data_IF_710897784377
#
_entry.id   IF_710897784377
#
_cell.length_a   1.000
_cell.length_b   1.000
_cell.length_c   1.000
_cell.angle_alpha   90.00
_cell.angle_beta   90.00
_cell.angle_gamma   90.00
#
_symmetry.space_group_name_H-M   'P 1'
#
loop_
_entity.id
_entity.type
_entity.pdbx_description
1 polymer ?
#
# COMPACT_ATOMS: atom_id res chain seq x y z
N UNK A 1 1.30 -32.65 -2.82
CA UNK A 1 2.73 -33.57 -2.96
C UNK A 1 3.42 -33.44 -2.09
N UNK A 2 3.29 -33.52 -0.61
CA UNK A 2 4.75 -33.01 -0.28
C UNK A 2 6.10 -33.26 -0.47
N UNK A 3 6.21 -32.35 -1.38
CA UNK A 3 8.26 -32.32 -1.52
C UNK A 3 9.08 -32.69 -0.64
N UNK A 4 9.13 -33.56 -0.15
CA UNK A 4 10.14 -33.58 1.10
C UNK A 4 11.78 -33.32 0.76
N UNK A 5 12.19 -32.09 1.01
CA UNK A 5 13.20 -30.94 0.96
C UNK A 5 13.87 -31.97 1.79
N UNK A 6 15.64 -32.35 1.00
CA UNK A 6 16.80 -32.86 1.75
C UNK A 6 17.45 -32.02 3.14
N UNK A 7 16.96 -32.09 3.93
CA UNK A 7 17.62 -31.62 5.40
C UNK A 7 19.16 -31.73 5.14
N UNK A 8 19.81 -30.74 4.78
CA UNK A 8 21.22 -31.13 4.62
C UNK A 8 22.50 -31.39 5.60
N UNK A 9 21.96 -31.18 6.91
CA UNK A 9 22.30 -31.74 8.08
C UNK A 9 21.84 -31.28 9.25
N UNK A 10 22.57 -31.42 10.61
CA UNK A 10 21.71 -30.96 11.83
C UNK A 10 22.47 -29.55 12.33
N UNK A 11 22.41 -29.36 12.55
CA UNK A 11 22.26 -28.22 13.60
C UNK A 11 22.10 -27.93 14.82
N UNK A 12 23.11 -28.02 15.80
CA UNK A 12 22.49 -27.74 17.31
C UNK A 12 22.19 -26.10 17.37
N UNK A 13 20.63 -25.86 18.35
CA UNK A 13 20.23 -25.23 18.72
C UNK A 13 21.26 -24.18 19.88
N UNK A 14 21.79 -23.52 19.89
CA UNK A 14 22.59 -23.02 21.29
C UNK A 14 21.99 -22.42 22.31
N UNK A 15 20.67 -22.29 22.10
CA UNK A 15 19.89 -21.50 23.18
C UNK A 15 19.45 -23.35 24.09
N UNK A 16 18.60 -23.72 23.62
CA UNK A 16 17.70 -24.85 23.96
C UNK A 16 18.38 -26.93 23.72
N UNK A 17 19.28 -26.59 22.79
CA UNK A 17 20.03 -28.33 22.16
C UNK A 17 18.84 -28.69 21.37
N UNK A 18 17.64 -28.15 20.71
CA UNK A 18 17.14 -28.95 20.07
C UNK A 18 17.64 -29.56 18.56
N UNK A 19 17.62 -30.01 17.63
CA UNK A 19 18.37 -30.08 16.32
C UNK A 19 17.44 -29.55 15.65
N UNK A 20 18.07 -27.89 15.13
CA UNK A 20 17.29 -27.06 13.90
C UNK A 20 17.38 -27.77 12.67
N UNK A 21 18.43 -29.27 12.27
CA UNK A 21 18.34 -29.08 10.68
C UNK A 21 18.75 -27.64 10.17
N UNK A 22 19.89 -27.53 8.68
CA UNK A 22 20.29 -26.79 8.05
C UNK A 22 19.57 -26.66 6.83
N UNK A 23 19.94 -26.02 5.83
CA UNK A 23 19.32 -25.57 4.21
C UNK A 23 20.39 -24.16 4.37
N UNK A 24 21.16 -24.23 2.96
CA UNK A 24 21.85 -23.51 2.46
C UNK A 24 21.10 -22.12 2.31
N UNK A 25 20.19 -22.49 1.48
CA UNK A 25 18.79 -21.66 1.03
C UNK A 25 18.09 -20.51 2.09
N UNK A 26 18.03 -21.01 3.16
CA UNK A 26 16.79 -20.62 4.39
C UNK A 26 17.60 -19.96 5.65
N UNK A 27 17.17 -19.31 6.10
CA UNK A 27 17.47 -18.74 7.50
C UNK A 27 17.32 -20.09 8.48
N UNK A 28 18.48 -20.47 8.60
CA UNK A 28 18.75 -21.56 10.13
C UNK A 28 18.20 -21.15 11.49
N UNK A 29 16.89 -21.38 12.61
CA UNK A 29 16.08 -21.43 12.84
C UNK A 29 15.84 -22.60 14.03
N UNK A 30 15.50 -22.20 15.04
CA UNK A 30 14.94 -23.01 15.85
C UNK A 30 13.43 -23.17 16.05
N UNK A 31 12.82 -24.58 16.23
CA UNK A 31 11.05 -24.21 15.97
C UNK A 31 10.66 -24.34 17.69
N UNK A 32 11.63 -25.04 18.46
CA UNK A 32 11.53 -24.98 20.05
C UNK A 32 11.48 -23.52 20.88
N UNK A 33 12.31 -22.98 20.36
CA UNK A 33 12.65 -21.49 21.02
C UNK A 33 12.49 -20.49 20.45
N UNK A 34 12.54 -20.38 19.14
CA UNK A 34 12.71 -19.28 18.42
C UNK A 34 13.52 -18.61 18.08
N UNK A 35 14.83 -19.20 18.48
CA UNK A 35 16.01 -18.96 18.33
C UNK A 35 16.41 -18.63 16.53
N UNK A 36 16.98 -17.44 16.59
CA UNK A 36 17.02 -16.74 14.88
C UNK A 36 16.01 -16.82 14.29
N UNK A 37 15.10 -16.71 14.64
CA UNK A 37 13.86 -17.05 13.81
C UNK A 37 13.77 -15.61 12.60
N UNK A 38 14.51 -14.51 13.36
CA UNK A 38 14.42 -13.23 12.09
C UNK A 38 15.88 -12.38 12.19
N UNK A 39 16.81 -13.10 11.60
CA UNK A 39 17.86 -12.51 11.65
C UNK A 39 18.36 -10.85 11.32
N UNK A 40 17.38 -10.43 10.01
CA UNK A 40 17.68 -9.09 9.75
C UNK A 40 16.51 -7.90 11.33
N UNK A 41 16.02 -8.65 11.78
CA UNK A 41 15.55 -7.96 13.19
C UNK A 41 16.52 -7.94 14.11
N UNK A 42 18.16 -7.65 14.13
CA UNK A 42 19.04 -7.51 14.65
C UNK A 42 18.76 -7.03 16.05
N UNK A 43 18.64 -7.28 17.26
CA UNK A 43 19.08 -6.27 18.47
C UNK A 43 20.26 -5.10 17.97
N UNK A 44 19.59 -4.06 17.11
CA UNK A 44 20.10 -2.68 17.77
C UNK A 44 19.70 -2.80 19.00
N UNK A 45 20.88 -1.91 19.36
CA UNK A 45 20.92 -1.45 21.05
C UNK A 45 19.26 -0.88 21.23
N UNK A 46 18.81 -2.04 21.75
CA UNK A 46 16.87 -1.32 21.84
C UNK A 46 16.70 -0.18 22.96
N UNK A 47 17.01 0.48 22.47
CA UNK A 47 16.63 2.20 22.95
C UNK A 47 15.38 2.24 24.03
N UNK A 48 15.29 2.26 25.24
CA UNK A 48 14.59 2.34 25.91
C UNK A 48 13.47 3.11 25.14
N UNK A 49 13.47 4.08 24.19
CA UNK A 49 12.30 4.39 23.36
C UNK A 49 11.26 3.65 22.45
N UNK A 50 12.46 2.34 21.97
CA UNK A 50 11.73 1.24 21.20
C UNK A 50 10.89 0.85 21.73
N UNK A 51 11.60 0.38 22.90
CA UNK A 51 10.30 -0.68 23.79
C UNK A 51 9.32 0.52 24.26
N UNK A 52 9.05 1.22 24.60
CA UNK A 52 7.79 2.14 24.49
C UNK A 52 7.15 1.76 23.45
N UNK A 53 7.66 2.22 22.07
CA UNK A 53 7.11 2.21 21.27
C UNK A 53 6.24 0.90 20.59
N UNK A 54 6.95 -0.06 20.79
CA UNK A 54 6.12 -1.30 20.53
C UNK A 54 5.79 -1.41 21.79
N UNK A 55 5.72 -1.11 23.31
CA UNK A 55 4.46 -1.54 23.99
C UNK A 55 3.17 -0.55 23.50
N UNK A 56 3.39 0.73 23.37
CA UNK A 56 1.99 1.62 22.85
C UNK A 56 1.99 1.15 21.53
N UNK A 57 2.84 0.39 20.62
CA UNK A 57 1.63 -0.24 19.78
C UNK A 57 0.88 -1.55 19.93
N UNK A 58 1.62 -2.54 20.52
CA UNK A 58 0.71 -3.25 21.18
C UNK A 58 -0.61 -3.31 21.95
N UNK A 59 -0.69 -2.14 22.80
CA UNK A 59 -1.61 -1.51 23.24
C UNK A 59 -2.75 -0.89 22.61
N UNK A 60 -2.15 -0.20 21.24
CA UNK A 60 -3.16 0.24 20.36
C UNK A 60 -3.67 -0.74 19.41
N UNK A 61 -3.17 -1.67 19.19
CA UNK A 61 -3.60 -2.57 18.03
C UNK A 61 -4.62 -3.56 18.81
N UNK A 62 -4.29 -4.21 20.36
CA UNK A 62 -5.46 -4.71 21.23
C UNK A 62 -6.29 -3.89 21.20
N UNK A 63 -6.43 -2.57 21.71
CA UNK A 63 -7.27 -1.82 21.79
C UNK A 63 -8.29 -1.73 20.05
N UNK A 64 -7.54 -1.55 19.48
CA UNK A 64 -8.40 -1.63 18.04
C UNK A 64 -9.13 -2.83 18.02
N UNK A 65 -8.33 -4.04 18.02
CA UNK A 65 -8.69 -5.41 17.76
C UNK A 65 -9.78 -5.66 18.56
N UNK A 66 -9.96 -5.11 19.77
CA UNK A 66 -11.17 -5.22 20.60
C UNK A 66 -12.42 -4.35 19.91
N UNK A 67 -12.43 -3.10 19.59
CA UNK A 67 -13.44 -2.46 19.06
C UNK A 67 -13.91 -2.97 17.99
N UNK A 68 -13.05 -3.56 16.81
CA UNK A 68 -13.55 -4.03 16.00
C UNK A 68 -14.55 -5.36 15.74
N UNK A 69 -13.84 -6.29 16.92
CA UNK A 69 -14.80 -7.41 17.07
C UNK A 69 -15.48 -7.56 18.15
N UNK A 70 -15.87 -6.79 18.93
CA UNK A 70 -16.97 -5.99 19.93
C UNK A 70 -18.29 -5.57 18.65
N UNK A 71 -17.83 -4.54 17.82
CA UNK A 71 -19.08 -3.83 17.32
C UNK A 71 -19.59 -4.74 15.96
N UNK A 72 -20.89 -4.57 16.12
CA UNK A 72 -21.89 -5.20 15.19
C UNK A 72 -21.74 -4.74 13.72
N UNK A 73 -21.01 -3.35 13.74
CA UNK A 73 -20.84 -2.96 12.17
C UNK A 73 -19.79 -2.26 12.02
N UNK A 74 -18.43 -2.60 11.62
CA UNK A 74 -17.40 -2.38 10.97
C UNK A 74 -17.77 -0.70 10.41
N UNK A 75 -18.69 -0.26 9.96
CA UNK A 75 -18.89 0.62 9.02
C UNK A 75 -18.51 2.33 9.08
N UNK A 76 -18.05 3.00 8.74
CA UNK A 76 -17.48 4.41 9.70
C UNK A 76 -18.49 5.27 10.09
N UNK A 77 -19.15 5.48 11.08
CA UNK A 77 -19.45 6.11 11.57
C UNK A 77 -18.42 8.18 11.78
N UNK A 78 -19.51 9.07 12.07
CA UNK A 78 -19.39 10.14 12.40
C UNK A 78 -18.29 10.16 13.62
N UNK A 79 -17.19 10.76 13.25
CA UNK A 79 -16.20 11.31 14.59
C UNK A 79 -15.68 12.45 14.32
N UNK A 80 -15.22 13.08 15.34
CA UNK A 80 -14.48 14.53 15.49
C UNK A 80 -13.27 14.76 14.84
N UNK A 81 -12.75 13.63 14.54
CA UNK A 81 -10.98 13.60 13.54
C UNK A 81 -11.52 13.49 12.31
N UNK A 82 -12.86 12.69 11.48
CA UNK A 82 -13.23 12.91 10.49
C UNK A 82 -13.51 14.14 10.20
N UNK A 83 -14.38 14.94 11.14
CA UNK A 83 -15.18 16.04 11.21
C UNK A 83 -13.76 16.78 10.51
N UNK A 84 -12.48 17.39 11.82
CA UNK A 84 -11.46 17.91 11.50
C UNK A 84 -10.63 17.66 10.32
N UNK A 85 -10.34 16.75 9.78
CA UNK A 85 -9.68 16.21 8.63
C UNK A 85 -10.75 16.56 7.03
N UNK A 86 -11.97 16.81 7.24
CA UNK A 86 -13.04 17.80 6.41
C UNK A 86 -12.52 19.12 6.67
N UNK A 87 -12.46 19.86 7.82
CA UNK A 87 -12.25 21.32 7.91
C UNK A 87 -10.85 21.70 7.69
N UNK A 88 -9.92 20.56 8.02
CA UNK A 88 -8.33 21.12 7.00
C UNK A 88 -8.56 20.69 5.98
N UNK A 89 -8.89 19.81 4.94
CA UNK A 89 -9.30 19.78 3.77
C UNK A 89 -9.82 21.08 2.75
N UNK A 90 -10.86 21.76 3.58
CA UNK A 90 -11.36 22.62 3.04
C UNK A 90 -10.67 23.78 3.39
N UNK A 91 -9.82 24.03 4.25
CA UNK A 91 -9.02 24.82 4.81
C UNK A 91 -7.98 24.81 3.34
N UNK A 92 -7.30 23.98 3.05
CA UNK A 92 -6.64 23.68 1.80
C UNK A 92 -7.05 24.23 0.31
N UNK A 93 -8.17 23.28 -0.18
CA UNK A 93 -9.03 23.71 -0.99
C UNK A 93 -9.45 25.45 -0.74
N UNK A 94 -9.62 26.11 -0.16
CA UNK A 94 -9.77 27.56 0.35
C UNK A 94 -8.70 28.56 -0.02
N UNK A 95 -7.39 28.14 0.27
CA UNK A 95 -6.78 29.12 -0.22
C UNK A 95 -6.14 28.90 -1.67
N UNK A 96 -6.58 27.98 -2.51
CA UNK A 96 -5.77 28.04 -3.55
C UNK A 96 -7.09 28.59 -4.50
N UNK A 97 -8.64 28.64 -3.86
CA UNK A 97 -9.32 29.26 -4.22
C UNK A 97 -9.79 30.81 -4.11
N UNK A 98 -8.53 31.46 -2.88
CA UNK A 98 -8.54 32.71 -2.56
C UNK A 98 -7.67 33.77 -3.22
N UNK A 99 -6.43 32.79 -3.86
CA UNK A 99 -5.64 33.29 -4.45
C UNK A 99 -6.80 33.87 -6.21
N UNK A 100 -7.24 32.54 -6.96
CA UNK A 100 -7.92 32.64 -7.61
C UNK A 100 -8.96 33.96 -7.60
N UNK A 101 -9.63 34.36 -6.83
CA UNK A 101 -11.22 34.69 -6.56
C UNK A 101 -9.78 36.50 -6.52
N UNK A 102 -9.16 36.27 -5.47
CA UNK A 102 -7.96 37.58 -5.34
C UNK A 102 -7.80 38.44 -6.82
N UNK A 103 -6.50 36.78 -7.93
CA UNK A 103 -6.30 37.30 -9.04
C UNK A 103 -7.29 38.03 -9.85
N UNK A 104 -8.67 37.24 -9.72
CA UNK A 104 -9.58 38.46 -10.80
C UNK A 104 -9.32 39.54 -10.28
N UNK A 105 -10.29 39.88 -9.15
CA UNK A 105 -10.44 40.82 -8.68
C UNK A 105 -9.40 41.85 -8.98
N UNK A 106 -8.02 41.84 -8.68
CA UNK A 106 -7.27 42.35 -8.68
C UNK A 106 -6.80 42.95 -10.28
N UNK A 107 -7.03 41.84 -11.28
CA UNK A 107 -6.58 42.14 -12.80
C UNK A 107 -8.01 43.06 -13.20
N UNK A 108 -9.33 42.71 -12.75
CA UNK A 108 -10.35 43.97 -12.86
C UNK A 108 -10.32 45.56 -12.42
N UNK A 109 -9.32 45.48 -11.40
CA UNK A 109 -9.11 46.85 -11.27
C UNK A 109 -7.90 47.70 -12.22
N UNK A 110 -7.46 46.84 -13.05
CA UNK A 110 -6.08 47.38 -13.65
C UNK A 110 -6.44 48.89 -14.68
N UNK A 111 -7.50 49.36 -14.33
CA UNK A 111 -7.69 50.60 -14.91
C UNK A 111 -7.19 51.71 -13.90
N UNK A 112 -7.31 51.52 -12.56
CA UNK A 112 -6.75 52.03 -11.52
C UNK A 112 -5.56 52.02 -10.96
N UNK A 113 -4.42 51.09 -11.46
CA UNK A 113 -3.18 50.85 -11.31
C UNK A 113 -2.90 50.07 -11.93
N UNK A 114 -1.48 49.93 -13.11
CA UNK A 114 -1.14 48.71 -13.90
C UNK A 114 -0.31 47.90 -12.50
N UNK A 115 -0.03 48.34 -11.56
CA UNK A 115 0.12 47.31 -10.25
C UNK A 115 -0.78 46.28 -10.26
N UNK A 116 -1.99 46.69 -10.21
CA UNK A 116 -3.06 45.64 -9.42
C UNK A 116 -3.33 44.76 -10.83
N UNK A 117 -2.69 45.06 -12.27
CA UNK A 117 -2.80 43.99 -13.03
C UNK A 117 -1.45 43.05 -12.87
N UNK A 118 -0.47 44.12 -12.58
CA UNK A 118 0.90 42.64 -12.00
C UNK A 118 0.19 41.87 -10.75
N UNK A 119 -0.20 42.38 -9.66
CA UNK A 119 -0.50 41.78 -9.02
C UNK A 119 -1.59 40.55 -8.67
N UNK A 120 -2.62 41.22 -9.94
CA UNK A 120 -3.44 40.14 -10.01
C UNK A 120 -2.88 38.85 -11.12
N UNK A 121 -2.13 38.80 -11.99
CA UNK A 121 -1.12 37.79 -12.70
C UNK A 121 -0.28 37.17 -12.10
N UNK A 122 0.53 37.50 -10.92
CA UNK A 122 1.57 36.90 -9.92
C UNK A 122 0.52 36.14 -8.86
N UNK A 123 -0.80 36.68 -8.74
CA UNK A 123 -2.17 35.39 -7.75
C UNK A 123 -2.51 34.41 -8.72
N UNK A 124 -2.43 34.82 -10.24
CA UNK A 124 -2.77 33.97 -11.18
C UNK A 124 -2.17 32.79 -10.84
N UNK A 125 -0.85 32.95 -10.99
CA UNK A 125 0.71 32.04 -11.07
C UNK A 125 0.35 31.44 -9.63
N UNK A 126 0.22 32.04 -8.50
CA UNK A 126 0.32 31.53 -7.42
C UNK A 126 -1.05 30.07 -7.14
N UNK A 127 -2.33 30.87 -8.04
CA UNK A 127 -3.55 29.92 -7.85
C UNK A 127 -3.08 28.62 -9.24
N UNK A 128 -2.18 28.99 -9.63
CA UNK A 128 -2.13 27.79 -11.08
C UNK A 128 -1.21 26.56 -9.78
N UNK A 129 -0.31 27.09 -8.97
CA UNK A 129 0.27 26.34 -8.51
C UNK A 129 -0.09 25.70 -7.71
N UNK A 130 -0.77 26.30 -6.51
CA UNK A 130 -1.28 25.92 -5.61
C UNK A 130 -2.76 24.99 -5.87
N UNK A 131 -2.85 24.99 -7.27
CA UNK A 131 -4.09 24.41 -7.55
C UNK A 131 -4.38 23.18 -6.40
N UNK A 132 -5.99 22.59 -6.32
CA UNK A 132 -6.27 21.40 -6.11
C UNK A 132 -5.78 20.15 -6.69
N UNK A 133 -5.05 18.96 -6.07
CA UNK A 133 -4.12 17.70 -6.68
C UNK A 133 -5.43 16.38 -6.63
N UNK A 134 -6.49 16.25 -7.24
CA UNK A 134 -7.32 14.97 -7.21
C UNK A 134 -6.95 14.04 -7.93
N UNK A 135 -5.49 13.87 -7.87
CA UNK A 135 -4.63 12.39 -8.32
C UNK A 135 -4.72 12.38 -9.68
N UNK A 136 -3.73 11.98 -10.44
CA UNK A 136 -3.32 11.67 -11.60
C UNK A 136 -2.87 10.53 -11.88
N UNK A 137 -3.21 9.76 -13.07
CA UNK A 137 -2.27 8.54 -13.57
C UNK A 137 -1.08 9.07 -13.88
N UNK A 138 0.34 8.77 -13.59
CA UNK A 138 1.42 8.69 -13.82
C UNK A 138 1.56 8.25 -15.41
N UNK A 139 2.95 8.74 -16.05
CA UNK A 139 3.27 8.72 -17.20
C UNK A 139 3.70 7.37 -17.68
N UNK A 140 4.20 7.07 -17.02
CA UNK A 140 4.31 5.10 -16.92
C UNK A 140 2.90 4.16 -16.56
N UNK A 141 2.18 4.70 -16.46
CA UNK A 141 0.61 4.23 -16.04
C UNK A 141 -0.29 3.54 -16.60
N UNK A 142 -0.60 2.97 -17.24
CA UNK A 142 -1.32 2.29 -18.40
C UNK A 142 -2.85 1.52 -18.16
N UNK A 143 -3.95 2.40 -18.57
CA UNK A 143 -5.36 1.68 -18.39
C UNK A 143 -5.14 0.51 -19.31
N UNK A 144 -5.84 -0.89 -18.53
CA UNK A 144 -5.79 -1.71 -20.36
C UNK A 144 -7.09 -2.04 -20.16
N UNK A 145 -7.25 -2.02 -21.56
CA UNK A 145 -8.31 -2.04 -22.14
C UNK A 145 -9.67 -3.32 -21.71
N UNK A 146 -10.43 -2.96 -21.75
CA UNK A 146 -11.28 -3.98 -21.26
C UNK A 146 -11.46 -4.96 -22.06
N UNK A 147 -11.45 -4.64 -23.01
CA UNK A 147 -10.99 -5.82 -24.52
C UNK A 147 -9.77 -7.04 -23.97
N UNK A 148 -9.11 -6.39 -23.70
CA UNK A 148 -7.80 -6.96 -23.47
C UNK A 148 -7.84 -7.95 -22.37
N UNK A 149 -8.15 -7.60 -21.22
CA UNK A 149 -8.68 -8.21 -19.67
C UNK A 149 -10.09 -8.50 -19.50
N UNK A 150 -11.03 -9.40 -20.52
CA UNK A 150 -12.44 -9.21 -20.41
C UNK A 150 -13.19 -9.89 -19.53
N UNK A 151 -12.57 -11.61 -18.80
CA UNK A 151 -11.96 -12.09 -17.55
C UNK A 151 -12.36 -11.23 -16.65
N UNK A 152 -10.46 -10.88 -16.39
CA UNK A 152 -10.46 -10.38 -15.05
C UNK A 152 -11.67 -9.11 -14.59
N UNK A 153 -11.80 -8.23 -15.78
CA UNK A 153 -12.95 -7.14 -15.72
C UNK A 153 -14.43 -7.74 -15.17
N UNK A 154 -14.58 -8.83 -15.99
CA UNK A 154 -15.92 -9.60 -15.85
C UNK A 154 -16.18 -9.70 -14.13
N UNK A 155 -14.68 -10.42 -13.62
CA UNK A 155 -14.96 -11.00 -12.25
C UNK A 155 -14.59 -10.10 -11.44
N UNK A 156 -13.99 -8.94 -11.39
CA UNK A 156 -14.25 -7.39 -10.71
C UNK A 156 -15.39 -6.24 -10.68
N UNK A 157 -16.20 -6.34 -12.02
CA UNK A 157 -17.65 -5.86 -11.90
C UNK A 157 -18.54 -6.89 -10.88
N UNK A 158 -18.30 -8.29 -10.94
CA UNK A 158 -19.02 -9.01 -10.54
C UNK A 158 -18.85 -8.56 -8.67
N UNK A 159 -17.38 -8.55 -8.37
CA UNK A 159 -17.35 -8.04 -6.98
C UNK A 159 -17.69 -6.95 -6.57
N UNK A 160 -17.50 -6.38 -7.32
CA UNK A 160 -18.01 -4.75 -6.96
C UNK A 160 -19.71 -4.86 -7.01
N UNK A 161 -20.25 -4.85 -7.47
CA UNK A 161 -21.99 -5.81 -7.51
C UNK A 161 -22.36 -6.45 -6.56
N UNK A 162 -21.64 -7.61 -5.93
CA UNK A 162 -21.67 -8.01 -4.60
C UNK A 162 -21.63 -7.27 -3.33
N UNK A 163 -20.50 -6.51 -3.62
CA UNK A 163 -19.69 -5.81 -2.22
C UNK A 163 -20.81 -3.79 -2.47
N UNK A 164 -21.53 -3.99 -3.33
CA UNK A 164 -22.71 -2.90 -3.18
C UNK A 164 -21.74 -1.27 -3.55
N UNK A 165 -21.18 -1.61 -4.84
CA UNK A 165 -20.03 -0.12 -4.71
C UNK A 165 -19.93 -0.07 -6.09
N UNK A 166 -20.44 1.06 -6.75
CA UNK A 166 -19.96 1.28 -8.44
C UNK A 166 -18.66 0.38 -8.85
N UNK A 167 -18.72 0.10 -10.27
CA UNK A 167 -18.06 -0.52 -10.84
C UNK A 167 -16.69 0.01 -10.78
N UNK A 168 -15.19 -0.66 -11.30
CA UNK A 168 -13.63 -0.07 -11.71
C UNK A 168 -13.80 0.51 -12.79
N UNK A 169 -13.44 1.83 -13.08
CA UNK A 169 -13.40 2.21 -14.44
C UNK A 169 -12.05 2.27 -15.29
N UNK A 170 -10.74 1.46 -14.30
CA UNK A 170 -10.01 0.61 -14.84
C UNK A 170 -8.90 -0.20 -14.14
N UNK A 171 -8.35 -0.80 -14.74
CA UNK A 171 -6.99 -1.69 -14.27
C UNK A 171 -5.74 -1.34 -14.77
N UNK A 172 -5.08 -1.48 -14.04
CA UNK A 172 -3.37 -1.65 -14.45
C UNK A 172 -2.97 -2.44 -13.89
N UNK A 173 -2.13 -3.27 -14.55
CA UNK A 173 -0.90 -4.09 -14.25
C UNK A 173 0.38 -3.55 -13.89
N UNK A 174 1.14 -3.55 -13.30
CA UNK A 174 2.32 -3.36 -12.52
C UNK A 174 3.33 -4.10 -11.72
N UNK A 175 4.47 -3.90 -11.78
CA UNK A 175 5.57 -4.57 -11.27
C UNK A 175 5.86 -4.74 -9.72
N UNK A 176 5.23 -3.77 -9.18
CA UNK A 176 5.17 -3.68 -7.30
C UNK A 176 4.55 -5.49 -6.98
N UNK A 177 5.17 -6.00 -5.80
CA UNK A 177 4.78 -7.04 -5.06
C UNK A 177 3.55 -6.78 -3.91
N UNK A 178 2.50 -6.00 -4.81
CA UNK A 178 1.26 -5.33 -3.82
C UNK A 178 -0.04 -5.38 -5.21
N UNK A 179 -1.22 -4.85 -4.42
CA UNK A 179 -2.32 -4.77 -5.18
C UNK A 179 -2.85 -2.93 -4.52
N UNK A 180 -3.41 -2.59 -5.17
CA UNK A 180 -4.08 -1.19 -4.97
C UNK A 180 -5.34 -0.28 -5.29
N UNK A 181 -6.21 -0.11 -4.66
CA UNK A 181 -7.06 1.10 -5.62
C UNK A 181 -7.01 2.61 -5.45
N UNK A 182 -7.22 3.60 -5.87
CA UNK A 182 -7.20 4.52 -5.47
C UNK A 182 -8.14 5.42 -6.68
N UNK A 183 -9.04 6.97 -6.50
CA UNK A 183 -9.34 7.43 -6.96
C UNK A 183 -9.24 8.43 -7.77
N UNK A 184 -8.72 8.63 -8.77
CA UNK A 184 -8.18 9.76 -9.71
C UNK A 184 -9.43 10.75 -10.41
N UNK A 185 -8.64 11.79 -10.52
CA UNK A 185 -9.18 13.28 -11.34
C UNK A 185 -10.65 13.52 -10.72
N UNK A 186 -11.00 14.80 -11.37
CA UNK A 186 -12.14 15.44 -10.93
C UNK A 186 -13.51 14.91 -11.08
N UNK A 187 -13.78 13.97 -11.99
CA UNK A 187 -14.60 13.16 -11.96
C UNK A 187 -14.50 11.65 -11.08
N UNK A 188 -14.02 11.33 -10.46
CA UNK A 188 -13.28 10.54 -9.27
C UNK A 188 -13.54 9.06 -9.98
N UNK A 189 -12.57 8.68 -11.09
CA UNK A 189 -12.06 7.56 -11.64
C UNK A 189 -11.51 6.41 -10.50
N UNK A 190 -12.11 5.35 -10.26
CA UNK A 190 -12.08 3.99 -9.56
C UNK A 190 -10.43 3.14 -10.06
N UNK A 191 -9.87 3.58 -9.60
CA UNK A 191 -8.46 2.76 -10.48
C UNK A 191 -7.71 1.17 -9.66
N UNK A 192 -8.06 0.19 -9.95
CA UNK A 192 -7.39 -0.80 -9.04
C UNK A 192 -6.11 -1.06 -10.12
N UNK A 193 -5.42 -1.23 -9.50
CA UNK A 193 -3.40 -1.72 -9.41
C UNK A 193 -3.51 -2.87 -9.01
N UNK A 194 -2.71 -3.76 -10.20
CA UNK A 194 -3.15 -5.30 -10.00
C UNK A 194 -1.10 -5.42 -10.06
N UNK A 195 -0.44 -5.50 -8.84
CA UNK A 195 0.57 -6.02 -8.75
C UNK A 195 1.25 -8.09 -9.24
N UNK A 196 1.44 -7.75 -10.86
CA UNK A 196 1.14 -8.68 -11.07
C UNK A 196 2.14 -10.25 -10.45
N UNK A 197 3.18 -9.60 -9.52
CA UNK A 197 4.36 -10.81 -9.06
C UNK A 197 3.44 -11.46 -7.99
N UNK A 198 2.36 -10.32 -7.53
CA UNK A 198 1.86 -10.80 -6.42
C UNK A 198 0.59 -12.01 -6.75
N UNK A 199 -0.13 -10.97 -7.76
CA UNK A 199 -1.50 -11.77 -8.29
C UNK A 199 -1.40 -13.69 -8.82
N UNK A 200 0.25 -13.58 -9.21
CA UNK A 200 0.78 -14.63 -10.26
C UNK A 200 0.45 -15.58 -9.17
N UNK A 201 0.92 -15.65 -8.05
CA UNK A 201 1.41 -16.89 -7.06
C UNK A 201 0.04 -17.13 -6.26
N UNK A 202 -1.22 -16.57 -6.44
CA UNK A 202 -2.15 -16.48 -5.68
C UNK A 202 -3.30 -17.68 -6.41
N UNK A 203 -3.64 -19.14 -6.14
CA UNK A 203 -4.38 -19.04 -6.27
C UNK A 203 -5.98 -18.84 -6.36
N UNK A 204 -6.75 -19.53 -7.31
CA UNK A 204 -8.35 -18.44 -7.56
C UNK A 204 -8.88 -18.39 -6.17
N UNK A 205 -9.05 -18.77 -5.29
CA UNK A 205 -9.74 -18.46 -3.77
C UNK A 205 -9.22 -17.23 -3.21
N UNK A 206 -8.09 -17.32 -3.11
CA UNK A 206 -6.94 -15.83 -2.50
C UNK A 206 -6.80 -14.86 -3.73
N UNK A 207 -6.86 -14.90 -5.02
CA UNK A 207 -7.16 -13.77 -6.06
C UNK A 207 -8.57 -13.23 -5.13
N UNK A 208 -9.50 -13.88 -5.36
CA UNK A 208 -10.99 -13.42 -4.97
C UNK A 208 -10.57 -12.63 -3.61
N UNK A 209 -10.11 -13.25 -2.96
CA UNK A 209 -9.41 -12.56 -1.60
C UNK A 209 -9.04 -11.37 -1.69
N UNK A 210 -8.07 -10.91 -2.30
CA UNK A 210 -7.41 -9.82 -2.67
C UNK A 210 -7.59 -8.65 -3.18
N UNK A 211 -8.39 -8.95 -4.61
CA UNK A 211 -9.68 -8.21 -5.21
C UNK A 211 -10.62 -7.91 -4.40
N UNK A 212 -11.25 -8.87 -3.16
CA UNK A 212 -12.22 -8.14 -2.35
C UNK A 212 -11.63 -7.32 -1.53
N UNK A 213 -10.74 -7.80 -0.79
CA UNK A 213 -10.01 -6.65 0.15
C UNK A 213 -9.90 -5.39 -0.48
N UNK A 214 -9.36 -4.74 -1.76
CA UNK A 214 -9.10 -3.92 -2.12
C UNK A 214 -10.63 -3.13 -2.69
N UNK A 215 -11.67 -4.01 -2.85
CA UNK A 215 -12.85 -3.25 -3.60
C UNK A 215 -13.27 -2.97 -2.15
N UNK A 216 -13.25 -3.86 -0.92
CA UNK A 216 -13.43 -3.80 0.27
C UNK A 216 -13.39 -1.87 0.92
N UNK A 217 -12.19 -1.20 0.45
CA UNK A 217 -11.71 0.12 0.82
C UNK A 217 -12.56 1.29 0.05
N UNK A 218 -13.02 0.67 -1.26
CA UNK A 218 -14.20 1.74 -2.00
C UNK A 218 -15.89 1.18 -0.86
N UNK A 219 -16.40 0.14 -0.39
CA UNK A 219 -17.06 -0.31 0.41
C UNK A 219 -17.28 0.52 1.74
N UNK A 220 -16.02 0.95 2.68
CA UNK A 220 -16.02 1.23 3.59
C UNK A 220 -16.30 2.83 3.18
N UNK A 221 -15.97 3.58 1.77
CA UNK A 221 -15.69 4.97 2.15
C UNK A 221 -14.27 6.01 2.75
N UNK A 222 -13.22 4.99 2.22
CA UNK A 222 -12.01 5.76 2.80
C UNK A 222 -11.42 7.26 2.86
N UNK A 223 -11.99 8.22 3.92
CA UNK A 223 -11.71 9.95 3.67
C UNK A 223 -10.79 10.15 3.35
N UNK A 224 -9.20 9.48 3.54
CA UNK A 224 -8.04 9.21 2.73
C UNK A 224 -7.83 9.11 1.56
N UNK A 225 -8.83 8.35 1.13
CA UNK A 225 -9.38 7.72 -0.42
C UNK A 225 -10.13 8.56 -1.23
N UNK A 226 -10.63 9.82 -0.95
CA UNK A 226 -11.65 10.49 -1.15
C UNK A 226 -11.48 11.69 -2.27
N UNK A 227 -11.95 11.86 -3.09
CA UNK A 227 -11.26 13.20 -3.93
C UNK A 227 -11.36 14.44 -2.70
N UNK A 228 -12.41 14.84 -2.24
CA UNK A 228 -12.22 15.65 -1.04
C UNK A 228 -10.53 15.89 -0.46
N UNK A 229 -10.48 14.78 0.72
CA UNK A 229 -9.37 15.14 1.40
C UNK A 229 -8.14 14.23 1.15
N UNK A 230 -8.64 13.03 -0.01
CA UNK A 230 -7.38 13.11 -0.51
C UNK A 230 -6.78 14.34 -1.81
N UNK A 231 -7.41 14.58 -2.33
CA UNK A 231 -7.35 15.92 -3.08
C UNK A 231 -6.43 16.93 -2.03
N UNK A 232 -6.69 17.01 -0.80
CA UNK A 232 -6.03 17.77 -0.02
C UNK A 232 -5.00 17.60 0.17
N UNK A 233 -4.64 16.26 0.98
CA UNK A 233 -3.43 15.30 1.09
C UNK A 233 -2.57 15.98 -0.19
N UNK A 234 -2.60 15.05 -1.34
CA UNK A 234 -2.15 15.34 -2.76
C UNK A 234 -1.82 16.88 -2.71
N UNK A 235 -2.60 17.65 -2.40
CA UNK A 235 -1.93 18.89 -2.84
C UNK A 235 -1.18 19.89 -1.32
N UNK A 236 -1.19 19.13 -0.42
CA UNK A 236 0.08 19.00 0.50
C UNK A 236 0.82 18.68 0.34
N UNK A 237 1.13 17.75 -0.05
CA UNK A 237 2.07 16.69 -0.53
C UNK A 237 3.53 17.46 -1.96
N UNK A 238 2.28 18.05 -3.08
CA UNK A 238 3.00 18.62 -4.07
C UNK A 238 3.62 20.07 -3.71
N UNK A 239 2.65 20.48 -2.56
CA UNK A 239 3.72 21.86 -1.71
C UNK A 239 4.55 22.18 -0.91
N UNK A 240 4.52 20.66 -0.07
CA UNK A 240 5.85 20.41 0.07
C UNK A 240 6.77 20.02 -0.60
N UNK A 241 6.87 19.23 -2.11
CA UNK A 241 8.19 18.92 -2.80
C UNK A 241 8.14 20.10 -3.46
N UNK A 242 7.02 21.29 -3.88
CA UNK A 242 7.73 22.19 -4.47
C UNK A 242 8.58 23.43 -3.40
N UNK A 243 8.41 23.37 -2.29
CA UNK A 243 9.13 24.33 -0.76
C UNK A 243 10.31 23.57 -0.52
N UNK A 244 10.27 21.90 -0.64
CA UNK A 244 11.41 21.11 -0.18
C UNK A 244 12.08 21.55 -1.16
N UNK A 245 12.54 22.45 -1.51
CA UNK A 245 13.76 22.37 -2.13
C UNK A 245 15.35 21.70 -1.94
N UNK A 246 15.40 20.53 -2.49
CA UNK A 246 16.64 19.87 -1.91
C UNK A 246 17.82 20.09 -2.38
N UNK A 247 17.33 21.01 -3.67
CA UNK A 247 18.83 21.67 -4.35
C UNK A 247 19.07 22.77 -3.78
N UNK A 248 18.69 23.40 -2.71
CA UNK A 248 19.22 24.94 -2.74
C UNK A 248 20.46 24.98 -2.41
N UNK A 249 21.17 23.98 -2.36
CA UNK A 249 22.90 23.81 -2.35
C UNK A 249 23.61 24.71 -3.53
N UNK A 250 23.03 24.74 -4.80
CA UNK A 250 23.10 25.41 -5.82
C UNK A 250 23.60 26.80 -5.84
N UNK A 251 22.53 27.91 -4.47
CA UNK A 251 22.95 29.08 -4.90
C UNK A 251 23.97 29.76 -3.66
N UNK A 252 25.48 29.65 -4.22
CA UNK A 252 26.18 29.92 -3.25
C UNK A 252 25.97 31.36 -2.29
N UNK A 253 26.45 31.22 -1.22
CA UNK A 253 26.43 32.32 -0.53
C UNK A 253 25.40 32.72 0.58
N UNK A 254 25.13 33.71 0.98
CA UNK A 254 24.25 33.90 2.82
C UNK A 254 22.96 33.90 1.96
N UNK A 255 22.72 34.78 0.78
CA UNK A 255 21.49 35.03 0.06
C UNK A 255 20.68 33.68 -0.38
N UNK A 256 21.90 32.73 -0.64
CA UNK A 256 20.83 31.23 -0.55
C UNK A 256 21.14 30.15 0.56
N UNK A 257 22.02 30.65 1.74
CA UNK A 257 21.60 29.98 2.92
C UNK A 257 20.48 30.69 3.27
N UNK A 258 19.66 31.92 3.37
CA UNK A 258 18.86 32.86 4.15
C UNK A 258 17.54 32.64 2.99
N UNK A 259 17.78 32.19 1.89
CA UNK A 259 16.26 31.70 1.19
C UNK A 259 16.31 30.15 1.52
N UNK A 260 16.98 29.34 1.48
CA UNK A 260 16.78 27.77 1.62
C UNK A 260 16.53 27.66 3.26
N UNK A 261 16.80 28.33 4.31
CA UNK A 261 16.13 28.72 5.33
C UNK A 261 14.87 28.94 5.75
N UNK A 262 14.15 30.26 4.77
CA UNK A 262 13.27 30.88 4.32
C UNK A 262 12.25 30.02 3.85
N UNK A 263 12.56 28.87 2.72
CA UNK A 263 11.63 27.99 2.04
C UNK A 263 11.71 26.48 2.58
N UNK A 264 12.84 26.19 3.23
CA UNK A 264 12.07 25.10 4.32
C UNK A 264 11.25 25.81 5.71
N UNK A 265 11.23 26.48 6.30
CA UNK A 265 10.71 27.22 7.01
C UNK A 265 8.80 27.10 6.13
N UNK A 266 8.80 27.79 5.09
CA UNK A 266 8.00 27.60 4.33
C UNK A 266 7.29 25.71 4.20
N UNK A 267 8.03 24.88 3.83
CA UNK A 267 7.73 23.73 3.39
C UNK A 267 7.47 22.52 4.57
N UNK A 268 7.57 23.40 6.07
CA UNK A 268 7.33 23.27 6.80
C UNK A 268 5.82 23.15 7.28
N UNK A 269 4.87 23.84 7.13
CA UNK A 269 3.50 24.50 7.03
C UNK A 269 2.66 23.14 6.00
N UNK A 270 2.83 22.93 4.99
CA UNK A 270 2.12 21.80 4.20
C UNK A 270 2.17 20.65 4.64
N UNK A 271 3.93 20.42 5.13
CA UNK A 271 4.28 18.76 5.68
C UNK A 271 3.45 18.62 7.33
N UNK A 272 3.58 19.61 8.04
CA UNK A 272 2.80 19.56 9.19
C UNK A 272 0.92 19.12 9.13
N UNK A 273 0.46 20.32 8.41
CA UNK A 273 -1.18 20.24 7.93
C UNK A 273 -1.33 18.57 7.41
N UNK A 274 0.02 18.15 6.61
CA UNK A 274 -0.58 16.77 5.91
C UNK A 274 -0.32 15.63 6.99
N UNK A 275 0.73 15.58 8.03
CA UNK A 275 0.87 14.83 8.90
C UNK A 275 -0.48 14.94 9.85
N UNK A 276 -0.68 16.04 10.34
CA UNK A 276 -2.14 16.08 10.50
C UNK A 276 -3.12 15.70 10.30
N UNK A 277 -3.27 15.38 9.14
CA UNK A 277 -4.62 14.96 8.57
C UNK A 277 -4.71 13.35 8.45
N UNK A 278 -2.93 12.64 8.15
CA UNK A 278 -2.96 11.40 8.32
C UNK A 278 -2.82 11.44 9.57
N UNK A 279 -2.83 11.93 10.80
CA UNK A 279 -3.14 11.42 12.14
C UNK A 279 -4.40 11.29 12.60
N UNK A 280 -4.81 12.56 12.09
CA UNK A 280 -6.66 12.43 12.67
C UNK A 280 -7.27 11.16 11.90
N UNK A 281 -6.19 10.91 10.53
CA UNK A 281 -7.55 9.43 9.88
C UNK A 281 -6.96 8.33 9.94
N UNK A 282 -5.79 8.35 11.02
CA UNK A 282 -5.01 6.99 11.48
C UNK A 282 -5.39 6.08 11.69
N UNK A 283 -6.80 5.79 12.83
CA UNK A 283 -7.64 5.22 13.34
C UNK A 283 -8.98 4.56 12.46
N UNK A 284 -9.35 5.61 11.51
CA UNK A 284 -9.78 5.40 10.48
C UNK A 284 -9.92 4.56 8.94
N UNK A 285 -8.37 4.54 9.20
CA UNK A 285 -7.33 3.85 7.94
C UNK A 285 -7.42 2.30 8.47
N UNK A 286 -6.91 2.32 10.15
CA UNK A 286 -6.66 1.05 10.70
C UNK A 286 -7.76 0.05 10.73
N UNK A 287 -9.49 0.77 10.94
CA UNK A 287 -10.47 0.16 10.98
C UNK A 287 -10.65 0.03 9.57
N UNK A 288 -10.60 0.69 8.47
CA UNK A 288 -10.70 0.24 6.85
C UNK A 288 -9.59 -1.05 6.59
N UNK A 289 -8.71 -1.57 7.03
CA UNK A 289 -8.44 -2.40 7.00
C UNK A 289 -9.08 -4.12 7.60
N UNK A 290 -9.50 -3.96 8.81
CA UNK A 290 -10.35 -4.76 9.06
C UNK A 290 -11.72 -5.02 8.64
N UNK A 291 -12.16 -4.01 7.76
CA UNK A 291 -13.51 -3.80 6.74
C UNK A 291 -13.29 -4.10 5.49
N UNK A 292 -12.03 -3.88 5.22
CA UNK A 292 -11.88 -4.46 3.71
C UNK A 292 -11.17 -6.35 3.89
N UNK A 293 -10.30 -6.41 5.13
CA UNK A 293 -10.54 -8.00 5.40
C UNK A 293 -11.96 -8.73 5.69
N UNK A 294 -12.93 -8.59 6.25
CA UNK A 294 -14.32 -8.48 6.20
C UNK A 294 -14.48 -8.80 4.93
N UNK A 295 -14.46 -7.90 3.84
CA UNK A 295 -15.35 -8.16 2.52
C UNK A 295 -14.55 -8.60 2.10
N UNK A 296 -13.16 -8.66 1.75
CA UNK A 296 -12.50 -9.65 1.40
C UNK A 296 -12.82 -11.10 1.51
N UNK A 297 -13.18 -11.71 3.28
CA UNK A 297 -13.23 -13.12 3.91
C UNK A 297 -14.88 -13.66 3.35
N UNK A 298 -16.03 -12.57 3.14
CA UNK A 298 -16.46 -12.57 3.05
C UNK A 298 -17.38 -13.12 1.39
N UNK A 299 -16.60 -12.60 0.67
CA UNK A 299 -16.17 -13.02 -0.79
C UNK A 299 -15.83 -14.01 -1.55
N UNK A 300 -14.66 -14.37 -0.70
CA UNK A 300 -13.64 -15.60 -0.77
C UNK A 300 -13.49 -16.67 0.03
N UNK A 301 -13.61 -16.11 1.23
CA UNK A 301 -13.48 -17.33 2.32
C UNK A 301 -12.75 -16.80 3.78
N UNK A 302 -12.97 -17.12 4.79
CA UNK A 302 -11.93 -16.26 5.64
C UNK A 302 -10.72 -17.39 5.44
N UNK A 303 -10.21 -18.61 4.71
CA UNK A 303 -8.90 -19.69 4.35
C UNK A 303 -8.58 -18.84 3.72
N UNK A 304 -8.82 -18.44 2.90
CA UNK A 304 -8.18 -17.77 1.67
C UNK A 304 -7.85 -16.19 1.99
N UNK A 305 -8.39 -15.49 2.83
CA UNK A 305 -8.07 -14.49 3.22
C UNK A 305 -6.90 -14.46 4.41
N UNK A 306 -6.15 -15.38 5.08
CA UNK A 306 -5.83 -15.74 5.94
C UNK A 306 -4.61 -16.31 4.89
N UNK A 307 -4.59 -17.30 4.22
CA UNK A 307 -3.84 -17.81 3.28
C UNK A 307 -3.09 -16.55 2.25
N UNK A 308 -3.88 -15.71 1.89
CA UNK A 308 -3.31 -14.58 1.03
C UNK A 308 -2.43 -13.67 1.56
N UNK A 309 -2.79 -13.18 3.26
CA UNK A 309 -2.16 -12.46 4.22
C UNK A 309 -0.98 -13.14 4.95
N UNK A 310 -0.68 -14.78 4.46
CA UNK A 310 0.46 -15.11 4.98
C UNK A 310 1.60 -15.38 3.27
N UNK A 311 0.75 -14.97 2.17
CA UNK A 311 1.63 -15.04 0.80
C UNK A 311 2.25 -13.43 0.66
N UNK A 312 1.35 -12.31 0.96
CA UNK A 312 1.94 -10.93 0.96
C UNK A 312 3.21 -10.28 1.48
N UNK A 313 3.25 -11.64 2.74
CA UNK A 313 5.05 -11.38 3.12
C UNK A 313 6.16 -12.26 2.51
N UNK A 314 5.69 -12.27 1.48
CA UNK A 314 6.90 -13.21 0.36
C UNK A 314 7.79 -12.29 -0.29
N UNK A 315 7.58 -10.62 -0.26
CA UNK A 315 7.83 -9.38 -1.00
C UNK A 315 9.51 -9.99 -0.76
N UNK A 316 10.14 -10.06 0.31
CA UNK A 316 11.72 -10.38 0.51
C UNK A 316 11.84 -11.50 -0.55
N UNK A 317 11.39 -13.03 -0.75
CA UNK A 317 11.67 -14.04 -1.59
C UNK A 317 11.53 -13.65 -3.16
N UNK A 318 10.43 -13.03 -3.02
CA UNK A 318 9.85 -12.01 -4.35
C UNK A 318 11.33 -11.74 -4.97
N UNK A 319 11.84 -10.28 -4.16
CA UNK A 319 13.19 -9.28 -4.67
C UNK A 319 14.48 -10.40 -4.52
N UNK A 320 14.30 -11.11 -3.81
CA UNK A 320 15.70 -12.45 -4.09
C UNK A 320 15.22 -12.99 -5.63
N UNK A 321 14.53 -13.16 -5.98
CA UNK A 321 14.44 -13.83 -7.22
C UNK A 321 14.73 -13.00 -8.42
N UNK A 322 14.24 -11.51 -8.32
CA UNK A 322 14.46 -10.55 -9.14
C UNK A 322 15.92 -10.73 -9.33
N UNK A 323 16.77 -10.45 -8.26
CA UNK A 323 18.50 -10.31 -7.89
C UNK A 323 18.97 -11.08 -8.81
N UNK A 324 18.70 -12.67 -8.64
CA UNK A 324 19.23 -13.51 -9.18
C UNK A 324 18.77 -13.78 -10.49
N UNK A 325 17.72 -13.35 -11.04
CA UNK A 325 16.95 -13.33 -12.59
C UNK A 325 18.11 -12.31 -13.38
N UNK A 326 18.22 -11.07 -12.47
CA UNK A 326 19.24 -10.03 -13.34
C UNK A 326 20.51 -10.34 -13.14
N UNK A 327 20.85 -11.42 -12.65
CA UNK A 327 22.56 -11.61 -12.82
C UNK A 327 22.73 -12.34 -13.56
N UNK A 328 21.79 -13.72 -13.68
CA UNK A 328 22.19 -14.77 -14.30
C UNK A 328 21.43 -14.52 -15.60
N UNK A 329 20.87 -13.62 -16.68
CA UNK A 329 20.38 -13.61 -17.37
C UNK A 329 19.86 -14.55 -18.11
N UNK A 330 18.56 -15.62 -17.06
CA UNK A 330 17.76 -16.77 -17.66
C UNK A 330 16.96 -16.21 -18.71
N UNK A 331 16.87 -17.16 -19.64
CA UNK A 331 15.95 -17.64 -20.63
C UNK A 331 14.23 -17.81 -19.91
N UNK A 332 14.05 -18.28 -18.68
CA UNK A 332 13.01 -18.45 -18.18
C UNK A 332 12.54 -17.19 -17.51
N UNK A 333 11.05 -17.14 -17.75
CA UNK A 333 10.35 -16.18 -17.24
C UNK A 333 10.29 -16.24 -15.59
N UNK A 334 10.94 -14.87 -15.13
CA UNK A 334 10.88 -14.53 -13.44
C UNK A 334 9.86 -14.68 -13.09
N UNK A 335 8.81 -14.99 -12.98
CA UNK A 335 7.70 -15.01 -12.37
C UNK A 335 7.72 -16.20 -13.03
N UNK A 336 7.75 -17.11 -13.86
CA UNK A 336 7.82 -18.54 -13.62
C UNK A 336 8.49 -18.85 -12.80
N UNK A 337 10.05 -18.67 -12.62
CA UNK A 337 11.26 -18.83 -11.52
C UNK A 337 10.16 -18.31 -10.30
N UNK A 338 9.62 -17.36 -9.51
CA UNK A 338 9.33 -16.72 -8.95
C UNK A 338 7.82 -18.37 -8.12
N UNK A 339 7.09 -18.35 -8.79
CA UNK A 339 5.62 -19.63 -8.96
C UNK A 339 6.34 -20.42 -8.51
N UNK A 340 7.52 -20.86 -9.15
CA UNK A 340 8.53 -22.53 -8.77
C UNK A 340 9.04 -22.18 -7.52
N UNK A 341 9.58 -21.30 -7.06
CA UNK A 341 10.36 -21.17 -5.92
C UNK A 341 8.82 -21.15 -4.48
N UNK A 342 8.03 -20.36 -4.37
CA UNK A 342 6.92 -20.47 -3.79
C UNK A 342 6.04 -21.49 -3.21
N UNK A 343 6.47 -22.81 -4.96
CA UNK A 343 5.99 -23.97 -4.64
C UNK A 343 6.64 -25.08 -4.53
N UNK A 344 8.09 -24.87 -4.14
CA UNK A 344 9.39 -25.32 -3.41
C UNK A 344 9.57 -24.92 -2.07
N UNK A 345 8.45 -24.16 -1.68
CA UNK A 345 9.11 -23.38 -0.62
C UNK A 345 9.19 -24.49 0.77
N UNK A 346 10.67 -24.65 1.52
CA UNK A 346 9.93 -25.59 2.21
C UNK A 346 9.19 -25.41 3.47
N UNK A 347 8.06 -26.32 4.65
CA UNK A 347 7.23 -26.47 5.15
C UNK A 347 7.86 -26.02 6.57
N UNK A 348 9.29 -25.61 6.16
CA UNK A 348 9.97 -25.17 7.94
C UNK A 348 10.27 -24.07 7.47
N UNK A 349 10.67 -23.27 6.51
CA UNK A 349 10.64 -21.88 5.94
C UNK A 349 9.05 -21.07 6.26
N UNK A 350 7.84 -21.69 5.60
CA UNK A 350 6.59 -21.14 5.32
C UNK A 350 6.01 -20.87 6.87
N UNK A 351 6.30 -21.99 7.91
CA UNK A 351 6.25 -22.07 9.03
C UNK A 351 6.93 -20.57 10.19
N UNK A 352 8.02 -20.53 9.33
CA UNK A 352 8.97 -19.65 10.02
C UNK A 352 8.46 -17.91 9.53
N UNK A 353 8.16 -18.05 7.99
CA UNK A 353 7.39 -16.52 8.08
C UNK A 353 6.21 -16.72 8.78
N UNK A 354 5.20 -17.41 8.82
CA UNK A 354 4.20 -17.22 9.69
C UNK A 354 4.28 -16.81 10.82
N UNK A 355 5.58 -16.93 11.56
CA UNK A 355 5.87 -16.98 13.00
C UNK A 355 6.49 -15.98 13.40
N UNK A 356 7.23 -15.16 12.26
CA UNK A 356 7.70 -13.94 12.25
C UNK A 356 6.34 -13.12 12.67
N UNK A 357 5.39 -13.15 11.30
CA UNK A 357 4.23 -12.13 11.36
C UNK A 357 3.68 -12.55 12.84
N UNK A 358 3.61 -13.65 13.39
CA UNK A 358 2.76 -13.85 14.89
C UNK A 358 3.40 -12.99 15.72
N UNK A 359 4.77 -12.83 15.25
CA UNK A 359 5.62 -12.30 16.98
C UNK A 359 4.93 -10.80 16.25
N UNK A 360 5.01 -10.30 14.82
CA UNK A 360 5.06 -8.89 14.93
C UNK A 360 3.94 -8.03 15.43
N UNK A 361 3.80 -7.68 16.56
CA UNK A 361 2.56 -7.50 17.58
C UNK A 361 2.19 -6.11 17.64
N UNK A 362 3.51 -5.31 16.33
CA UNK A 362 3.68 -3.91 16.46
C UNK A 362 4.02 -2.95 15.33
N UNK A 363 3.12 -2.32 14.92
CA UNK A 363 3.12 -1.60 13.74
C UNK A 363 2.89 -0.38 13.78
N UNK A 364 3.24 0.60 14.79
CA UNK A 364 3.14 1.98 14.58
C UNK A 364 3.23 3.37 13.54
N UNK A 365 4.16 2.86 13.14
CA UNK A 365 4.51 3.71 11.73
C UNK A 365 3.92 3.28 10.23
N UNK A 366 3.17 1.75 10.23
CA UNK A 366 2.37 1.05 9.11
C UNK A 366 1.24 1.41 8.81
N UNK A 367 0.88 2.02 7.27
CA UNK A 367 -0.55 1.89 7.41
C UNK A 367 -1.60 0.74 7.58
N UNK A 368 -1.02 -0.36 7.84
CA UNK A 368 -1.78 -1.49 8.23
C UNK A 368 -1.73 -1.66 9.32
N UNK A 369 -3.07 -2.42 10.35
CA UNK A 369 -2.27 -3.24 11.27
C UNK A 369 -1.41 -4.38 11.49
N UNK A 370 -1.29 -4.96 13.12
CA UNK A 370 -0.36 -6.06 12.50
C UNK A 370 -1.18 -7.20 11.90
N UNK A 371 -0.45 -8.06 11.02
CA UNK A 371 -1.51 -9.20 10.34
C UNK A 371 -2.05 -10.48 11.70
N UNK A 372 -1.07 -10.38 13.05
CA UNK A 372 -1.45 -11.68 13.84
C UNK A 372 -3.10 -10.89 14.75
N UNK A 373 -3.33 -9.34 14.44
CA UNK A 373 -4.73 -9.00 14.73
C UNK A 373 -5.67 -8.91 13.73
N UNK A 374 -5.21 -9.30 12.68
CA UNK A 374 -6.25 -8.78 11.56
C UNK A 374 -6.56 -10.38 11.52
N UNK A 375 -5.52 -11.22 10.98
CA UNK A 375 -6.17 -13.20 11.61
C UNK A 375 -6.31 -13.35 12.99
N UNK A 376 -6.55 -13.15 13.61
CA UNK A 376 -7.42 -13.13 14.78
C UNK A 376 -8.86 -12.59 14.84
N UNK A 377 -8.26 -11.84 14.23
CA UNK A 377 -10.07 -10.73 13.63
C UNK A 377 -10.90 -11.77 12.92
N UNK A 378 -10.32 -11.95 11.88
CA UNK A 378 -10.90 -13.10 10.73
C UNK A 378 -11.39 -14.28 11.32
N UNK A 379 -10.08 -14.68 12.16
CA UNK A 379 -11.01 -16.22 12.87
C UNK A 379 -11.91 -15.79 14.06
N UNK A 380 -12.38 -15.00 14.56
CA UNK A 380 -13.27 -14.89 14.96
C UNK A 380 -14.76 -14.60 14.21
N UNK A 381 -14.86 -14.48 12.74
CA UNK A 381 -15.70 -14.59 12.32
C UNK A 381 -16.44 -15.38 11.49
N UNK A 382 -17.46 -15.88 11.20
CA UNK A 382 -17.58 -17.43 10.95
C UNK A 382 -18.44 -17.34 9.49
N UNK A 383 -17.20 -16.93 8.95
CA UNK A 383 -17.42 -17.01 7.41
C UNK A 383 -16.50 -18.06 6.65
N UNK A 384 -16.95 -18.95 6.82
CA UNK A 384 -16.58 -20.55 5.99
C UNK A 384 -16.64 -21.00 4.81
N UNK A 385 -17.44 -20.09 3.90
CA UNK A 385 -17.66 -20.41 2.89
C UNK A 385 -17.30 -19.14 1.80
N UNK A 386 -17.01 -19.09 0.64
CA UNK A 386 -17.33 -18.57 -0.47
C UNK A 386 -18.57 -17.68 -0.84
N UNK A 387 -19.17 -16.18 -1.07
CA UNK A 387 -20.14 -15.93 -1.97
C UNK A 387 -20.22 -16.54 -3.03
N UNK A 388 -18.63 -15.94 -3.56
CA UNK A 388 -18.27 -16.18 -5.13
C UNK A 388 -16.84 -17.09 -5.07
N UNK A 389 -17.64 -18.20 -6.18
CA UNK A 389 -15.94 -19.04 -6.45
C UNK A 389 -15.60 -18.61 -7.65
N UNK A 390 -14.20 -18.07 -8.32
CA UNK A 390 -14.27 -18.07 -9.35
C UNK A 390 -14.09 -19.63 -10.04
N UNK A 391 -14.07 -20.06 -11.09
CA UNK A 391 -14.55 -21.33 -11.38
C UNK A 391 -12.85 -21.52 -11.92
N UNK A 392 -12.42 -23.00 -12.44
CA UNK A 392 -11.22 -23.13 -13.01
C UNK A 392 -11.03 -22.61 -14.24
N UNK A 393 -11.73 -22.82 -15.07
CA UNK A 393 -11.82 -22.03 -16.84
C UNK A 393 -11.32 -20.57 -16.45
N UNK A 394 -12.74 -20.18 -15.48
CA UNK A 394 -12.17 -18.68 -15.46
C UNK A 394 -10.56 -18.24 -14.87
N UNK A 395 -10.08 -19.29 -13.98
CA UNK A 395 -8.82 -18.47 -13.71
C UNK A 395 -7.85 -18.79 -14.73
N UNK A 396 -7.89 -19.68 -15.51
CA UNK A 396 -7.23 -19.78 -16.64
C UNK A 396 -7.31 -18.75 -17.47
N UNK A 397 -8.40 -18.18 -18.26
CA UNK A 397 -8.67 -17.19 -18.77
C UNK A 397 -8.03 -15.93 -18.73
N UNK A 398 -8.07 -15.93 -16.93
CA UNK A 398 -7.22 -14.67 -16.38
C UNK A 398 -5.86 -14.95 -16.66
N UNK A 399 -5.02 -15.94 -16.02
CA UNK A 399 -3.62 -16.23 -16.62
C UNK A 399 -3.13 -15.91 -17.71
N UNK A 400 -3.92 -16.17 -18.86
CA UNK A 400 -3.39 -16.14 -20.51
C UNK A 400 -3.96 -14.58 -20.58
N UNK A 401 -4.59 -14.06 -20.20
CA UNK A 401 -4.90 -12.31 -20.37
C UNK A 401 -4.02 -11.48 -19.73
N UNK A 402 -3.52 -11.98 -18.21
CA UNK A 402 -2.06 -11.33 -17.68
C UNK A 402 -0.97 -12.16 -18.35
N UNK A 403 -0.46 -13.08 -18.78
CA UNK A 403 0.37 -13.44 -19.65
C UNK A 403 1.27 -12.83 -20.42
N UNK A 404 -0.13 -11.55 -21.58
CA UNK A 404 0.60 -10.72 -22.49
C UNK A 404 1.21 -9.63 -21.88
N UNK A 405 1.04 -9.40 -20.50
CA UNK A 405 1.61 -8.71 -19.84
C UNK A 405 3.17 -8.67 -19.15
N UNK A 406 3.49 -10.19 -18.67
CA UNK A 406 4.66 -10.88 -17.62
C UNK A 406 6.05 -10.35 -18.63
N UNK A 407 6.35 -10.32 -19.98
CA UNK A 407 7.52 -9.77 -20.37
C UNK A 407 7.58 -7.80 -20.12
N UNK A 408 7.03 -7.38 -20.02
CA UNK A 408 6.97 -6.05 -19.78
C UNK A 408 7.08 -5.48 -18.91
N UNK A 409 6.44 -6.15 -17.64
CA UNK A 409 6.82 -6.52 -16.22
C UNK A 409 8.06 -6.65 -15.63
N UNK A 410 8.43 -8.07 -16.18
CA UNK A 410 9.88 -8.34 -16.09
C UNK A 410 11.12 -7.33 -16.81
N UNK A 411 11.07 -7.15 -17.48
CA UNK A 411 11.59 -6.00 -18.43
C UNK A 411 12.13 -4.50 -17.23
N UNK A 412 10.75 -4.16 -16.48
CA UNK A 412 10.61 -3.27 -15.84
C UNK A 412 11.06 -3.16 -14.48
N UNK A 413 11.10 -4.87 -13.90
CA UNK A 413 11.69 -5.21 -12.59
C UNK A 413 13.37 -5.46 -12.86
N UNK A 414 13.51 -5.91 -14.12
CA UNK A 414 15.43 -6.01 -13.81
C UNK A 414 15.80 -4.88 -14.14
N UNK A 415 15.61 -3.85 -15.14
CA UNK A 415 15.81 -2.41 -15.33
C UNK A 415 15.73 -1.81 -13.49
N UNK A 416 14.60 -1.68 -13.26
CA UNK A 416 15.03 -0.97 -12.39
C UNK A 416 15.71 -1.21 -11.50
N UNK A 417 15.94 -2.99 -10.55
CA UNK A 417 17.15 -2.86 -10.02
C UNK A 417 18.69 -2.86 -10.52
N UNK A 418 18.86 -3.22 -12.30
CA UNK A 418 20.14 -2.92 -12.44
C UNK A 418 20.43 -1.18 -11.98
N UNK A 419 19.44 -0.43 -12.23
CA UNK A 419 19.67 1.02 -12.22
C UNK A 419 20.09 1.42 -10.64
N UNK A 420 19.52 0.76 -9.41
CA UNK A 420 19.39 0.60 -8.26
C UNK A 420 20.99 0.24 -8.21
N UNK A 421 21.64 -0.05 -9.10
CA UNK A 421 23.13 -0.62 -8.63
C UNK A 421 23.92 0.13 -9.18
N UNK A 422 23.40 1.22 -9.69
CA UNK A 422 24.44 2.91 -10.27
C UNK A 422 23.47 3.97 -9.46
#
# INVERSE_FOLDING_TARGET
MSVSVQIKGSEICPSCGADMGWDEEYIVWCEACEYNINPSHKQEYVKKLDLIYEKLGRRFGESMLQQVSERQSLRPGFSFSRLAAYVLAAAVHLVSLFFLVSSIYFIAQWQESIWFAVLGLFLLALSWVTRPRFGKLDKSEQIVPREELPELYHVVDKLCETAGVRPIDGIIIDQEFNASVRTVGVRGKRILTIGLPLFTILPKDERMALLGHEIGHFANNDVARSIFVGGAIGTLATWYDLLDVQHVDEIEGIFGIISGFFMKGLALIPYVLFMLIIHLLWHDGQRAEYFADLVGAELSGTKSSISLMEKIQFDQIFYHVVRKAAVTNSSSSLLDQFRKKVEELPSKEFRRLKRVSELELSKLNYTHPPNAYRIQFLNSQNFYSSRISLTVEQNKKIDRELAKHEERVQDTLVGEYLASLY
#
